data_IF_036551490021
#
_entry.id   IF_036551490021
#
_cell.length_a   1.000
_cell.length_b   1.000
_cell.length_c   1.000
_cell.angle_alpha   90.00
_cell.angle_beta   90.00
_cell.angle_gamma   90.00
#
_symmetry.space_group_name_H-M   'P 1'
#
loop_
_entity.id
_entity.type
_entity.pdbx_description
1 polymer ?
#
# COMPACT_ATOMS: atom_id res chain seq x y z
N UNK A 1 -71.56 -49.71 -48.73
CA UNK A 1 -72.06 -48.28 -49.04
C UNK A 1 -71.32 -47.31 -48.48
N UNK A 2 -70.54 -46.60 -49.00
CA UNK A 2 -70.90 -45.27 -50.02
C UNK A 2 -70.70 -44.16 -49.21
N UNK A 3 -69.32 -43.83 -49.11
CA UNK A 3 -68.78 -42.62 -49.88
C UNK A 3 -69.77 -41.35 -49.13
N UNK A 4 -68.48 -40.21 -48.83
CA UNK A 4 -68.74 -38.71 -49.12
C UNK A 4 -67.44 -38.61 -48.42
N UNK A 5 -66.40 -37.53 -48.88
CA UNK A 5 -65.57 -36.44 -49.80
C UNK A 5 -66.86 -35.43 -49.50
N UNK A 6 -66.04 -34.09 -49.38
CA UNK A 6 -65.73 -32.64 -49.49
C UNK A 6 -64.46 -31.63 -49.22
N UNK A 7 -63.69 -31.78 -49.95
CA UNK A 7 -62.99 -30.58 -49.77
C UNK A 7 -62.65 -29.57 -48.73
N UNK A 8 -61.18 -29.08 -48.98
CA UNK A 8 -60.60 -27.65 -49.10
C UNK A 8 -60.96 -26.83 -48.30
N UNK A 9 -59.97 -25.83 -47.67
CA UNK A 9 -59.24 -25.35 -48.13
C UNK A 9 -57.99 -24.99 -47.44
N UNK A 10 -56.65 -24.45 -47.54
CA UNK A 10 -55.68 -24.00 -46.86
C UNK A 10 -55.70 -22.80 -46.62
N UNK A 11 -55.28 -22.61 -45.27
CA UNK A 11 -54.29 -21.04 -44.61
C UNK A 11 -53.20 -21.41 -44.75
N UNK A 12 -52.16 -20.45 -44.90
CA UNK A 12 -50.58 -20.22 -44.23
C UNK A 12 -50.64 -20.17 -43.03
N UNK A 13 -49.72 -21.09 -42.18
CA UNK A 13 -49.31 -20.93 -40.69
C UNK A 13 -48.08 -20.65 -40.57
N UNK A 14 -47.46 -19.15 -39.96
CA UNK A 14 -46.04 -18.88 -39.71
C UNK A 14 -45.21 -20.28 -38.76
N UNK A 15 -43.99 -20.33 -39.34
CA UNK A 15 -43.28 -21.06 -38.00
C UNK A 15 -43.28 -20.33 -36.59
N UNK A 16 -43.39 -21.91 -35.44
CA UNK A 16 -43.47 -21.66 -34.35
C UNK A 16 -42.07 -21.03 -33.94
N UNK A 17 -42.33 -19.54 -33.01
CA UNK A 17 -41.49 -18.93 -32.60
C UNK A 17 -40.67 -19.85 -31.61
N UNK A 18 -38.98 -19.27 -31.61
CA UNK A 18 -37.70 -19.22 -31.08
C UNK A 18 -38.22 -18.83 -29.30
N UNK A 19 -37.41 -19.67 -28.50
CA UNK A 19 -37.93 -20.12 -27.59
C UNK A 19 -37.14 -18.22 -26.33
N UNK A 20 -37.62 -17.42 -25.90
CA UNK A 20 -37.40 -16.58 -25.22
C UNK A 20 -36.40 -17.05 -24.11
N UNK A 21 -35.27 -16.71 -24.40
CA UNK A 21 -34.02 -16.64 -23.19
C UNK A 21 -34.25 -15.85 -22.60
N UNK A 22 -34.82 -16.29 -21.33
CA UNK A 22 -34.26 -15.00 -20.66
C UNK A 22 -32.89 -14.91 -20.10
N UNK A 23 -32.95 -13.38 -20.71
CA UNK A 23 -31.59 -13.04 -20.31
C UNK A 23 -31.02 -13.56 -18.81
N UNK A 24 -29.37 -13.13 -18.74
CA UNK A 24 -29.03 -13.53 -17.23
C UNK A 24 -29.82 -12.67 -16.34
N UNK A 25 -29.95 -13.18 -14.56
CA UNK A 25 -30.41 -11.92 -14.17
C UNK A 25 -29.83 -11.11 -14.04
N UNK A 26 -30.29 -9.47 -14.26
CA UNK A 26 -29.55 -8.54 -13.91
C UNK A 26 -29.54 -8.34 -12.38
N UNK A 27 -28.14 -7.96 -11.90
CA UNK A 27 -27.93 -7.88 -10.44
C UNK A 27 -28.80 -6.75 -9.62
N UNK A 28 -30.07 -7.14 -9.45
CA UNK A 28 -30.14 -6.32 -8.33
C UNK A 28 -29.94 -5.46 -7.27
N UNK A 29 -29.45 -4.01 -7.43
CA UNK A 29 -28.64 -3.50 -6.41
C UNK A 29 -28.87 -3.60 -5.05
N UNK A 30 -27.89 -4.81 -4.48
CA UNK A 30 -27.71 -4.96 -2.84
C UNK A 30 -27.51 -3.57 -2.00
N UNK A 31 -28.10 -2.88 -1.72
CA UNK A 31 -27.65 -1.96 -1.34
C UNK A 31 -26.89 -2.97 0.10
N UNK A 32 -25.44 -2.70 0.09
CA UNK A 32 -24.84 -3.04 1.42
C UNK A 32 -24.84 -1.83 2.44
N UNK A 33 -25.48 -2.26 3.78
CA UNK A 33 -25.15 -1.50 4.99
C UNK A 33 -23.66 -0.80 5.72
N UNK A 34 -23.86 0.44 5.63
CA UNK A 34 -22.64 0.54 6.22
C UNK A 34 -21.26 0.00 6.88
N UNK A 35 -22.14 -1.06 7.50
CA UNK A 35 -21.03 -1.37 8.84
C UNK A 35 -20.88 -2.94 8.22
N UNK A 36 -21.49 -3.26 7.05
CA UNK A 36 -21.16 -4.37 6.49
C UNK A 36 -20.08 -3.74 5.38
N UNK A 37 -20.20 -2.82 4.48
CA UNK A 37 -19.37 -2.32 3.80
C UNK A 37 -17.81 -2.56 4.19
N UNK A 38 -18.04 -1.37 5.53
CA UNK A 38 -16.98 -1.86 6.31
C UNK A 38 -15.98 -2.97 6.90
N UNK A 39 -16.63 -3.80 7.12
CA UNK A 39 -16.40 -5.41 7.39
C UNK A 39 -15.89 -5.93 6.30
N UNK A 40 -16.69 -5.80 5.15
CA UNK A 40 -15.91 -6.60 3.74
C UNK A 40 -15.00 -6.06 3.54
N UNK A 41 -14.82 -4.59 3.20
CA UNK A 41 -13.38 -3.94 3.04
C UNK A 41 -12.26 -4.05 3.78
N UNK A 42 -12.68 -4.35 5.39
CA UNK A 42 -11.90 -4.81 5.92
C UNK A 42 -10.88 -6.00 6.01
N UNK A 43 -11.70 -7.16 5.78
CA UNK A 43 -11.85 -8.40 5.03
C UNK A 43 -11.06 -8.34 4.19
N UNK A 44 -11.25 -7.83 3.08
CA UNK A 44 -10.64 -7.91 1.49
C UNK A 44 -8.77 -7.44 1.53
N UNK A 45 -8.92 -5.63 3.01
CA UNK A 45 -7.51 -5.39 3.32
C UNK A 45 -6.91 -6.66 3.80
N UNK A 46 -6.99 -7.00 4.22
CA UNK A 46 -6.36 -8.36 5.15
C UNK A 46 -6.03 -9.62 4.54
N UNK A 47 -6.66 -10.00 3.53
CA UNK A 47 -6.64 -11.23 3.08
C UNK A 47 -5.84 -10.64 1.58
N UNK A 48 -5.42 -9.51 0.98
CA UNK A 48 -4.68 -8.93 -0.43
C UNK A 48 -5.95 -8.87 -1.38
N UNK A 49 -6.61 -8.33 -1.24
CA UNK A 49 -7.70 -7.97 -2.24
C UNK A 49 -7.56 -6.70 -2.70
N UNK A 50 -8.39 -6.62 -3.88
CA UNK A 50 -8.26 -5.66 -4.50
C UNK A 50 -8.42 -4.38 -4.18
N UNK A 51 -6.90 -3.33 -4.35
CA UNK A 51 -7.52 -2.08 -3.54
C UNK A 51 -8.77 -1.06 -4.27
N UNK A 52 -8.69 -1.61 -5.82
CA UNK A 52 -9.88 -0.79 -6.75
C UNK A 52 -11.34 -1.38 -5.59
N UNK A 53 -11.47 -2.41 -5.34
CA UNK A 53 -12.65 -3.12 -4.93
C UNK A 53 -13.01 -2.37 -3.59
N UNK A 54 -11.81 -2.18 -2.69
CA UNK A 54 -12.01 -1.70 -0.95
C UNK A 54 -12.75 0.07 -1.87
N UNK A 55 -12.08 0.68 -2.01
CA UNK A 55 -12.69 2.29 -2.81
C UNK A 55 -13.72 2.08 -3.49
N UNK A 56 -14.54 1.34 -4.51
CA UNK A 56 -15.40 1.20 -4.53
C UNK A 56 -16.63 0.84 -3.43
N UNK A 57 -16.70 -0.17 -2.67
CA UNK A 57 -17.37 -0.42 -2.14
C UNK A 57 -17.28 0.87 -0.72
N UNK A 58 -16.41 1.81 -0.35
CA UNK A 58 -16.46 2.67 0.44
C UNK A 58 -16.90 3.80 -0.15
N UNK A 59 -16.32 4.28 -1.49
CA UNK A 59 -16.80 5.62 -1.87
C UNK A 59 -18.03 5.83 -1.99
N UNK A 60 -19.26 5.29 -1.96
CA UNK A 60 -20.69 5.12 -1.89
C UNK A 60 -21.10 5.87 -0.37
N UNK A 61 -20.63 4.99 0.42
CA UNK A 61 -20.72 5.33 1.81
C UNK A 61 -20.11 6.73 2.39
N UNK A 62 -19.11 6.79 1.77
CA UNK A 62 -17.85 7.74 2.07
C UNK A 62 -18.75 9.20 1.39
N UNK A 63 -19.39 8.93 0.10
CA UNK A 63 -19.65 10.42 -0.39
C UNK A 63 -20.22 11.31 -0.03
N UNK A 64 -21.09 11.34 1.25
CA UNK A 64 -21.59 12.19 1.89
C UNK A 64 -21.24 12.80 2.80
N UNK A 65 -19.97 12.37 3.30
CA UNK A 65 -19.42 13.16 4.49
C UNK A 65 -18.62 14.02 4.09
N UNK A 66 -18.35 15.05 4.69
CA UNK A 66 -17.17 15.83 4.82
C UNK A 66 -16.35 15.32 5.95
N UNK A 67 -15.33 15.30 5.52
CA UNK A 67 -13.88 14.76 6.44
C UNK A 67 -13.59 15.47 7.14
N UNK A 68 -13.39 17.32 6.46
CA UNK A 68 -13.09 18.44 7.10
C UNK A 68 -13.39 18.20 8.65
N UNK A 69 -15.34 17.52 8.50
CA UNK A 69 -16.33 18.35 9.07
C UNK A 69 -16.95 17.61 10.03
N UNK A 70 -16.50 16.19 10.00
CA UNK A 70 -17.11 15.08 10.54
C UNK A 70 -16.69 14.65 11.70
N UNK A 71 -18.13 14.42 12.38
CA UNK A 71 -17.76 14.11 14.32
C UNK A 71 -16.62 12.84 14.26
N UNK A 72 -15.84 12.88 15.03
CA UNK A 72 -14.97 11.75 15.21
C UNK A 72 -15.81 9.97 15.92
N UNK A 73 -15.77 9.34 14.86
CA UNK A 73 -16.64 8.05 14.99
C UNK A 73 -16.10 6.94 14.92
N UNK A 74 -15.60 5.44 15.22
CA UNK A 74 -14.80 4.68 15.32
C UNK A 74 -15.11 3.82 14.02
N UNK A 75 -16.51 3.78 13.22
CA UNK A 75 -16.24 3.25 12.32
C UNK A 75 -16.31 3.89 11.19
N UNK A 76 -16.26 5.03 10.92
CA UNK A 76 -15.49 6.02 10.39
C UNK A 76 -14.10 6.26 10.63
N UNK A 77 -13.30 6.16 11.20
CA UNK A 77 -12.63 6.17 11.55
C UNK A 77 -11.88 4.90 10.60
N UNK A 78 -12.48 3.76 10.93
CA UNK A 78 -11.75 2.66 10.17
C UNK A 78 -12.29 2.49 8.69
N UNK A 79 -13.19 3.10 8.10
CA UNK A 79 -13.52 3.32 6.95
C UNK A 79 -12.87 4.08 5.92
N UNK A 80 -12.43 5.20 6.85
CA UNK A 80 -11.16 6.27 6.33
C UNK A 80 -9.82 5.50 6.19
N UNK A 81 -9.39 4.96 7.26
CA UNK A 81 -8.03 3.79 6.95
C UNK A 81 -7.99 2.93 6.23
N UNK A 82 -8.87 2.31 5.96
CA UNK A 82 -9.31 1.56 4.54
C UNK A 82 -9.03 2.38 3.09
N UNK A 83 -10.17 3.13 3.14
CA UNK A 83 -10.25 3.72 2.37
C UNK A 83 -8.77 4.85 1.55
N UNK A 84 -8.11 4.84 2.52
CA UNK A 84 -6.99 6.12 2.22
C UNK A 84 -5.90 5.53 1.95
N UNK A 85 -5.95 4.19 2.36
CA UNK A 85 -4.47 2.73 1.79
C UNK A 85 -4.92 2.04 0.57
N UNK A 86 -6.16 2.05 0.45
CA UNK A 86 -6.48 1.37 -1.21
C UNK A 86 -6.89 2.08 -2.09
N UNK A 87 -7.08 3.45 -2.05
CA UNK A 87 -6.49 4.40 -3.27
C UNK A 87 -4.83 4.57 -3.58
N UNK A 88 -4.70 4.11 -4.57
CA UNK A 88 -3.57 3.94 -5.13
C UNK A 88 -2.90 5.40 -5.37
N UNK A 89 -1.37 4.91 -5.04
CA UNK A 89 -0.83 6.20 -5.25
C UNK A 89 -0.33 5.77 -6.79
N UNK A 90 -0.85 5.48 -7.82
CA UNK A 90 -0.46 5.51 -9.11
C UNK A 90 -0.87 7.10 -9.79
N UNK A 91 0.45 8.00 -10.31
CA UNK A 91 0.29 9.37 -10.84
C UNK A 91 -0.47 9.25 -12.23
N UNK A 92 -0.84 7.93 -12.41
CA UNK A 92 -1.36 7.95 -13.92
C UNK A 92 -2.77 7.40 -13.39
N UNK A 93 -4.28 7.63 -13.50
CA UNK A 93 -5.34 6.85 -13.49
C UNK A 93 -5.30 5.81 -14.68
N UNK A 94 -5.22 4.51 -14.38
CA UNK A 94 -5.35 3.62 -15.89
C UNK A 94 -7.00 4.07 -15.99
N UNK A 95 -7.39 3.74 -17.09
CA UNK A 95 -8.66 4.60 -17.70
C UNK A 95 -9.60 3.28 -16.88
N UNK A 96 -10.25 3.47 -16.32
CA UNK A 96 -11.14 2.36 -15.24
C UNK A 96 -12.41 2.89 -16.88
N UNK A 97 -12.71 1.50 -17.08
CA UNK A 97 -13.49 1.07 -17.71
C UNK A 97 -15.04 1.52 -16.59
N UNK A 98 -15.61 2.68 -17.25
CA UNK A 98 -16.90 3.18 -16.77
C UNK A 98 -17.83 2.26 -16.92
N UNK A 99 -18.14 1.56 -16.09
CA UNK A 99 -19.76 0.54 -16.31
C UNK A 99 -20.47 0.48 -14.98
N UNK A 100 -21.62 1.23 -14.51
CA UNK A 100 -22.60 1.54 -13.54
C UNK A 100 -22.27 2.59 -12.30
N UNK A 101 -23.17 3.60 -12.32
CA UNK A 101 -23.40 4.55 -11.31
C UNK A 101 -22.13 5.19 -10.22
N UNK A 102 -22.02 6.40 -11.03
CA UNK A 102 -20.65 7.28 -10.17
C UNK A 102 -21.18 7.55 -8.99
N UNK A 103 -20.30 7.03 -8.23
CA UNK A 103 -20.74 7.49 -6.60
C UNK A 103 -20.09 9.19 -7.19
N UNK A 104 -21.10 10.29 -5.99
CA UNK A 104 -20.49 11.42 -5.81
C UNK A 104 -18.94 11.55 -5.51
N UNK A 105 -18.67 13.07 -5.86
CA UNK A 105 -17.09 12.89 -5.97
C UNK A 105 -16.91 12.68 -4.31
N UNK A 106 -16.13 12.01 -3.81
CA UNK A 106 -15.64 11.03 -2.26
C UNK A 106 -14.15 12.17 -2.21
N UNK A 107 -13.75 13.05 -1.53
CA UNK A 107 -13.14 13.51 -0.82
C UNK A 107 -11.43 12.76 -1.13
N UNK A 108 -10.31 13.42 -1.42
CA UNK A 108 -9.59 12.63 -1.73
C UNK A 108 -8.98 11.96 -0.37
N UNK A 109 -7.67 11.15 -0.54
CA UNK A 109 -7.24 9.92 0.46
C UNK A 109 -6.42 10.84 1.44
N UNK A 110 -5.83 11.76 1.11
CA UNK A 110 -5.21 12.86 1.91
C UNK A 110 -6.06 13.51 2.82
N UNK A 111 -7.54 13.92 2.93
CA UNK A 111 -8.51 14.25 3.52
C UNK A 111 -8.90 13.03 4.74
N UNK A 112 -9.11 12.15 3.97
CA UNK A 112 -10.02 10.87 4.99
C UNK A 112 -8.86 10.20 5.78
N UNK A 113 -7.33 10.51 5.47
CA UNK A 113 -6.56 10.04 6.07
C UNK A 113 -6.01 11.22 7.61
N UNK A 114 -6.16 12.44 6.73
CA UNK A 114 -6.44 13.79 8.00
C UNK A 114 -7.69 13.41 8.97
N UNK A 115 -8.91 12.74 8.34
CA UNK A 115 -9.71 12.48 9.23
C UNK A 115 -9.64 11.86 10.55
N UNK A 116 -9.13 10.73 9.91
CA UNK A 116 -8.61 9.56 10.50
C UNK A 116 -7.69 9.78 11.70
N UNK A 117 -6.69 10.07 11.56
CA UNK A 117 -5.57 10.79 12.36
C UNK A 117 -6.20 12.10 13.70
N UNK A 118 -7.16 12.88 12.98
CA UNK A 118 -7.51 13.83 13.96
C UNK A 118 -8.69 13.38 15.03
N UNK A 119 -9.34 12.40 14.29
CA UNK A 119 -10.82 11.52 15.11
C UNK A 119 -10.02 10.71 16.04
N UNK A 120 -8.95 9.83 15.65
CA UNK A 120 -8.57 9.03 16.31
C UNK A 120 -7.79 9.59 17.60
N UNK A 121 -6.71 10.46 17.70
CA UNK A 121 -6.71 11.55 18.76
C UNK A 121 -7.42 12.31 19.37
N UNK A 122 -8.64 12.25 18.65
CA UNK A 122 -9.98 12.71 19.59
C UNK A 122 -10.53 11.58 20.65
N UNK A 123 -11.10 10.43 20.46
CA UNK A 123 -10.95 9.26 20.94
C UNK A 123 -10.56 8.38 21.46
N UNK A 124 -9.12 8.38 21.11
CA UNK A 124 -7.88 7.89 21.94
C UNK A 124 -6.44 8.54 22.34
N UNK A 125 -5.84 8.10 23.14
CA UNK A 125 -4.68 8.85 23.65
C UNK A 125 -4.25 8.44 22.72
N UNK A 126 -3.11 9.29 22.53
CA UNK A 126 -2.13 9.44 21.25
C UNK A 126 -1.27 7.69 21.11
N UNK A 127 -0.90 7.27 22.55
CA UNK A 127 -0.53 5.44 22.14
C UNK A 127 -1.55 4.57 21.86
N UNK A 128 -2.44 4.75 22.09
CA UNK A 128 -3.65 3.57 21.39
C UNK A 128 -3.31 3.22 19.54
N UNK A 129 -3.22 2.23 19.43
CA UNK A 129 -3.08 1.47 18.19
C UNK A 129 -3.76 2.46 17.18
N UNK A 130 -5.05 2.49 17.24
CA UNK A 130 -5.79 3.54 16.23
C UNK A 130 -5.40 4.75 15.95
N UNK A 131 -4.66 5.53 17.09
CA UNK A 131 -3.64 6.53 17.03
C UNK A 131 -2.31 6.50 16.26
N UNK A 132 -1.99 5.50 16.40
CA UNK A 132 -0.66 5.33 15.57
C UNK A 132 -1.19 4.83 14.09
N UNK A 133 -2.06 3.29 14.04
CA UNK A 133 -1.79 3.24 12.54
C UNK A 133 -2.54 4.77 11.92
N UNK A 134 -3.23 5.52 12.70
CA UNK A 134 -3.87 6.59 11.69
C UNK A 134 -2.95 7.67 11.18
N UNK A 135 -1.74 7.90 12.37
CA UNK A 135 -0.54 8.38 11.98
C UNK A 135 0.14 8.04 10.85
N UNK A 136 0.56 6.82 11.24
CA UNK A 136 1.43 6.02 9.89
C UNK A 136 0.46 5.39 8.69
N UNK A 137 -0.66 5.71 8.42
CA UNK A 137 -1.52 6.27 7.62
C UNK A 137 -1.47 7.56 6.53
N UNK A 138 -1.64 8.79 7.28
CA UNK A 138 -1.43 9.42 6.88
C UNK A 138 0.10 9.95 6.52
N UNK A 139 1.15 9.60 7.45
CA UNK A 139 2.14 9.78 6.64
C UNK A 139 2.40 8.99 5.15
N UNK A 140 1.80 7.95 5.06
CA UNK A 140 2.26 7.19 3.87
C UNK A 140 1.39 7.50 2.78
N UNK A 141 0.13 8.62 3.36
CA UNK A 141 -0.47 9.17 2.16
C UNK A 141 -0.09 9.98 1.59
N UNK A 142 0.95 10.67 2.46
CA UNK A 142 1.49 12.45 2.31
C UNK A 142 2.77 11.67 1.76
N UNK A 143 3.44 10.97 2.01
CA UNK A 143 4.74 10.71 0.98
C UNK A 143 4.03 10.63 -0.48
N UNK A 144 2.96 9.83 -0.65
CA UNK A 144 2.93 9.49 -1.88
C UNK A 144 2.54 10.52 -2.92
N UNK A 145 1.97 11.23 -2.19
CA UNK A 145 1.75 12.86 -2.50
C UNK A 145 2.78 13.96 -2.83
N UNK A 146 3.70 13.84 -2.62
CA UNK A 146 5.78 14.05 -1.98
C UNK A 146 5.19 15.34 -1.50
N UNK A 147 4.16 15.52 -0.29
CA UNK A 147 3.97 15.90 1.08
C UNK A 147 5.31 15.75 1.77
N UNK A 148 6.22 15.38 1.74
CA UNK A 148 7.67 14.68 2.86
C UNK A 148 7.39 15.22 3.86
N UNK A 149 8.05 16.47 4.03
CA UNK A 149 8.16 17.18 4.99
C UNK A 149 7.13 17.12 6.37
N UNK A 150 6.03 17.27 6.39
CA UNK A 150 4.75 16.54 7.44
C UNK A 150 4.78 15.15 7.81
N UNK A 151 4.85 14.46 6.27
CA UNK A 151 5.01 12.87 6.92
C UNK A 151 6.39 12.56 7.49
N UNK A 152 7.38 13.49 7.34
CA UNK A 152 8.57 12.99 7.69
C UNK A 152 8.37 13.43 9.40
N UNK A 153 7.88 14.38 10.01
CA UNK A 153 7.56 15.03 11.34
C UNK A 153 6.25 13.69 11.93
N UNK A 154 5.99 12.98 11.14
CA UNK A 154 4.74 12.44 11.82
C UNK A 154 5.39 11.04 12.27
N UNK A 155 6.37 11.09 11.39
CA UNK A 155 7.23 9.05 11.21
C UNK A 155 7.97 9.54 12.89
N UNK A 156 8.50 10.44 13.12
CA UNK A 156 9.35 10.74 13.82
C UNK A 156 8.73 10.94 15.33
N UNK A 157 7.76 11.65 15.08
CA UNK A 157 6.94 11.82 17.12
C UNK A 157 6.18 9.79 16.77
N UNK A 158 6.06 9.20 16.31
CA UNK A 158 5.89 7.89 16.35
C UNK A 158 7.16 6.95 16.92
N UNK A 159 8.13 7.15 15.88
CA UNK A 159 9.60 6.27 16.62
C UNK A 159 9.63 7.07 18.03
N UNK A 160 9.89 8.44 18.27
CA UNK A 160 9.94 8.64 20.00
C UNK A 160 9.03 8.43 20.66
N UNK A 161 7.41 8.09 20.47
CA UNK A 161 6.64 7.32 21.00
C UNK A 161 7.10 6.14 21.67
N UNK A 162 7.65 5.54 20.59
CA UNK A 162 7.75 4.07 20.68
C UNK A 162 8.77 3.81 22.01
N UNK A 163 9.86 4.93 21.52
CA UNK A 163 11.10 4.74 22.68
C UNK A 163 10.56 5.08 24.18
N UNK A 164 9.19 6.01 24.32
CA UNK A 164 8.87 6.98 25.56
C UNK A 164 8.47 5.59 25.91
N UNK A 165 7.74 4.55 25.03
CA UNK A 165 7.27 3.51 25.93
C UNK A 165 7.89 2.58 26.31
N UNK A 166 9.26 2.39 26.44
CA UNK A 166 10.11 1.12 26.11
C UNK A 166 9.92 0.42 25.37
N UNK A 167 9.06 0.25 23.95
CA UNK A 167 9.00 -0.77 23.01
C UNK A 167 10.27 -0.24 22.04
N UNK A 168 11.07 -1.14 22.47
CA UNK A 168 13.03 -1.20 21.92
C UNK A 168 12.21 -1.75 20.27
N UNK A 169 11.39 -2.39 20.15
CA UNK A 169 11.48 -3.22 19.34
C UNK A 169 10.64 -2.53 17.79
N UNK A 170 9.87 -1.98 18.28
CA UNK A 170 8.33 -1.44 17.47
C UNK A 170 9.61 0.09 17.23
N UNK A 171 9.92 1.03 17.86
CA UNK A 171 11.20 1.83 18.01
C UNK A 171 11.58 1.31 16.70
N UNK A 172 12.53 0.42 16.79
CA UNK A 172 13.67 0.09 15.58
C UNK A 172 13.08 -0.23 14.24
N UNK A 173 12.11 -0.87 14.11
CA UNK A 173 11.25 -1.04 12.83
C UNK A 173 10.30 0.12 12.25
N UNK A 174 10.31 1.41 13.09
CA UNK A 174 9.65 2.43 12.75
C UNK A 174 10.87 3.19 12.04
N UNK A 175 12.26 2.90 12.79
CA UNK A 175 13.26 4.00 12.26
C UNK A 175 13.79 3.52 11.10
N UNK A 176 13.23 1.78 10.90
CA UNK A 176 13.99 1.40 9.53
C UNK A 176 12.87 1.31 8.04
N UNK A 177 11.75 1.75 8.26
CA UNK A 177 10.49 2.33 7.71
C UNK A 177 10.64 3.60 7.40
N UNK A 178 11.11 4.29 8.63
CA UNK A 178 11.42 5.94 8.39
C UNK A 178 12.82 6.13 6.59
N UNK A 179 13.89 4.69 7.21
CA UNK A 179 15.06 5.00 6.47
C UNK A 179 14.38 4.30 5.14
N UNK A 180 13.50 3.66 5.03
CA UNK A 180 12.85 3.15 3.39
C UNK A 180 12.71 4.61 2.55
N UNK A 181 11.90 5.11 3.40
CA UNK A 181 11.01 6.54 3.03
C UNK A 181 12.17 7.82 2.42
N UNK A 182 13.14 8.10 2.94
CA UNK A 182 14.22 8.56 3.16
C UNK A 182 14.80 8.12 1.97
N UNK A 183 15.19 6.90 1.65
CA UNK A 183 15.90 6.52 0.49
C UNK A 183 14.87 6.46 -0.84
N UNK A 184 13.44 6.44 -0.75
CA UNK A 184 12.63 6.41 -2.04
C UNK A 184 12.63 7.71 -1.84
N UNK A 185 13.18 9.21 -1.05
CA UNK A 185 13.08 10.53 -0.98
C UNK A 185 14.51 10.57 -1.90
N UNK A 186 15.46 9.63 -2.13
CA UNK A 186 17.31 10.39 -2.68
C UNK A 186 17.85 10.70 -1.61
N UNK A 187 17.28 10.26 -0.17
CA UNK A 187 18.29 11.12 0.68
C UNK A 187 18.76 9.41 1.14
N UNK A 188 19.85 8.89 0.00
CA UNK A 188 20.36 7.59 0.46
C UNK A 188 21.59 7.55 1.46
N UNK A 189 22.56 8.55 1.84
CA UNK A 189 23.39 8.31 2.92
C UNK A 189 22.59 8.52 4.29
N UNK A 190 21.77 9.25 4.34
CA UNK A 190 21.32 9.01 5.65
C UNK A 190 20.21 7.94 5.75
N UNK A 191 19.34 7.23 5.10
CA UNK A 191 18.43 6.08 5.17
C UNK A 191 19.37 5.36 5.34
N UNK A 192 20.56 5.13 4.87
CA UNK A 192 21.64 3.50 4.87
C UNK A 192 22.16 3.63 6.32
N UNK A 193 22.57 5.21 6.79
CA UNK A 193 23.24 5.20 8.46
C UNK A 193 21.85 4.82 9.34
N UNK A 194 21.24 5.02 9.07
CA UNK A 194 19.37 4.95 10.54
C UNK A 194 19.29 4.04 9.76
N UNK A 195 19.22 3.17 8.74
CA UNK A 195 18.80 1.35 8.70
C UNK A 195 19.92 0.59 8.74
N UNK A 196 20.99 0.58 8.60
CA UNK A 196 22.29 -0.18 9.05
C UNK A 196 21.94 0.27 10.82
N UNK A 197 22.10 1.49 11.41
CA UNK A 197 22.56 1.26 12.86
C UNK A 197 21.28 0.76 13.58
N UNK A 198 19.81 0.80 12.57
CA UNK A 198 18.85 0.44 13.63
C UNK A 198 18.49 -1.14 13.61
N UNK A 199 19.22 -1.99 12.50
CA UNK A 199 19.01 -3.35 12.17
C UNK A 199 20.50 -3.32 13.09
N UNK A 200 21.63 -2.90 13.17
CA UNK A 200 22.88 -3.74 14.58
C UNK A 200 22.37 -3.45 15.81
N UNK A 201 21.51 -2.31 15.85
CA UNK A 201 20.58 -2.73 17.29
C UNK A 201 20.06 -3.60 17.44
N UNK A 202 18.97 -3.97 16.22
CA UNK A 202 17.67 -4.88 16.36
C UNK A 202 18.67 -6.24 16.78
N UNK A 203 19.79 -6.83 15.87
CA UNK A 203 20.64 -7.98 15.69
C UNK A 203 21.57 -8.04 17.33
N UNK A 204 21.71 -6.92 17.92
CA UNK A 204 21.97 -7.74 19.67
C UNK A 204 20.33 -7.67 20.27
N UNK A 205 19.76 -7.82 20.15
CA UNK A 205 17.88 -8.25 20.61
C UNK A 205 17.49 -9.68 20.44
N UNK A 206 17.49 -9.66 19.10
CA UNK A 206 17.07 -10.60 18.77
C UNK A 206 18.20 -11.29 17.54
N UNK A 207 18.48 -13.04 17.40
CA UNK A 207 18.19 -13.84 16.89
C UNK A 207 18.36 -13.40 15.49
N UNK A 208 19.71 -13.01 14.55
CA UNK A 208 18.59 -12.56 12.98
C UNK A 208 18.15 -13.15 12.14
N UNK A 209 18.33 -15.19 12.64
CA UNK A 209 17.91 -15.82 11.98
C UNK A 209 16.80 -16.40 12.18
N UNK A 210 16.06 -15.81 13.54
CA UNK A 210 14.44 -15.74 13.44
C UNK A 210 13.34 -14.98 12.43
N UNK A 211 12.94 -15.74 12.30
CA UNK A 211 11.66 -15.60 11.10
C UNK A 211 11.20 -13.88 11.59
N UNK A 212 10.83 -13.70 12.85
CA UNK A 212 10.64 -12.29 13.15
C UNK A 212 11.61 -10.98 12.55
N UNK A 213 12.93 -11.28 12.47
CA UNK A 213 13.68 -10.72 12.10
C UNK A 213 13.79 -10.36 10.15
N UNK A 214 13.41 -11.24 9.89
CA UNK A 214 13.47 -11.92 8.17
C UNK A 214 12.87 -10.26 7.36
N UNK A 215 11.51 -9.84 8.01
CA UNK A 215 11.21 -8.83 7.17
C UNK A 215 12.12 -7.29 7.47
N UNK A 216 12.72 -7.24 8.32
CA UNK A 216 13.62 -6.17 8.62
C UNK A 216 14.92 -6.22 7.78
N UNK A 217 15.22 -7.35 7.86
CA UNK A 217 16.57 -8.01 7.06
C UNK A 217 16.10 -7.27 5.90
N UNK A 218 15.70 -8.20 5.38
CA UNK A 218 15.08 -7.85 3.25
C UNK A 218 14.94 -6.61 3.45
N UNK A 219 14.18 -5.84 4.16
CA UNK A 219 14.10 -3.57 3.89
C UNK A 219 15.96 -3.67 3.92
N UNK A 220 16.21 -3.83 4.73
CA UNK A 220 17.93 -2.75 5.21
C UNK A 220 18.97 -3.71 3.82
N UNK A 221 19.13 -4.89 3.82
CA UNK A 221 19.33 -5.54 2.61
C UNK A 221 19.51 -4.49 1.13
N UNK A 222 17.95 -4.47 0.66
CA UNK A 222 17.53 -4.13 -0.36
C UNK A 222 17.76 -2.66 -0.76
N UNK A 223 17.92 -2.07 0.36
CA UNK A 223 18.46 -0.53 0.70
C UNK A 223 19.90 -0.16 0.32
N UNK A 224 20.17 -1.30 1.48
CA UNK A 224 21.93 -1.34 0.58
C UNK A 224 22.15 -1.30 -0.93
N UNK A 225 21.73 -2.61 -0.94
CA UNK A 225 21.58 -2.75 -2.50
C UNK A 225 21.88 -2.05 -3.69
N UNK A 226 20.24 -1.28 -3.23
CA UNK A 226 19.74 -0.34 -4.27
C UNK A 226 20.75 1.09 -4.43
N UNK A 227 21.86 1.25 -3.08
CA UNK A 227 22.47 1.86 -2.72
C UNK A 227 24.05 1.64 -3.14
N UNK A 228 24.59 0.05 -4.08
CA UNK A 228 25.89 -0.19 -4.32
C UNK A 228 26.68 -0.47 -3.31
N UNK A 229 25.84 -1.41 -2.14
CA UNK A 229 26.86 -1.49 -0.88
C UNK A 229 26.64 -3.19 -0.88
N UNK A 230 27.14 -3.64 -1.86
CA UNK A 230 26.72 -5.10 -1.88
C UNK A 230 27.43 -5.75 -0.72
N UNK A 231 28.65 -5.91 -0.23
CA UNK A 231 29.26 -6.30 0.40
C UNK A 231 28.38 -6.45 2.13
N UNK A 232 27.63 -4.90 1.97
CA UNK A 232 27.07 -4.63 3.17
C UNK A 232 25.83 -5.43 3.07
N UNK A 233 25.40 -5.69 2.18
CA UNK A 233 23.97 -6.69 1.62
C UNK A 233 24.16 -7.82 2.08
N UNK A 234 25.46 -8.24 1.54
CA UNK A 234 25.42 -9.80 1.44
C UNK A 234 25.94 -10.12 3.26
N UNK A 235 26.52 -9.09 3.89
CA UNK A 235 26.63 -9.10 5.25
C UNK A 235 25.54 -9.57 6.41
N UNK A 236 24.31 -8.72 5.36
CA UNK A 236 23.20 -8.92 6.38
C UNK A 236 22.21 -10.01 5.98
N UNK A 237 22.25 -10.11 4.42
CA UNK A 237 21.53 -11.26 3.94
C UNK A 237 22.51 -12.70 4.91
N UNK A 238 23.57 -12.84 4.75
CA UNK A 238 24.53 -13.90 5.72
C UNK A 238 24.28 -14.08 6.88
N UNK A 239 24.10 -12.81 7.66
CA UNK A 239 23.60 -13.21 9.04
C UNK A 239 22.02 -13.45 9.31
N UNK A 240 21.30 -13.00 8.75
CA UNK A 240 19.64 -13.38 8.96
C UNK A 240 19.57 -14.71 8.73
N UNK A 241 20.47 -15.29 7.65
CA UNK A 241 20.49 -16.41 6.79
C UNK A 241 19.00 -16.76 5.65
N UNK A 242 18.60 -15.34 5.45
CA UNK A 242 17.53 -15.43 4.79
C UNK A 242 17.51 -16.26 3.37
N UNK A 243 16.57 -17.32 3.47
CA UNK A 243 16.61 -18.93 2.41
C UNK A 243 15.25 -18.02 1.45
N UNK A 244 16.01 -17.38 0.57
CA UNK A 244 15.37 -16.51 -0.52
C UNK A 244 14.69 -17.26 -1.53
N UNK A 245 14.22 -19.03 -1.20
CA UNK A 245 13.62 -19.75 -1.66
C UNK A 245 14.81 -20.73 -2.41
N UNK A 246 15.25 -21.06 -1.92
CA UNK A 246 15.57 -22.81 -2.14
C UNK A 246 14.44 -23.86 -2.85
N UNK A 247 13.95 -24.24 -3.08
CA UNK A 247 13.38 -25.59 -2.89
C UNK A 247 14.34 -26.55 -3.17
N UNK A 248 15.40 -27.16 -1.98
CA UNK A 248 16.84 -27.32 -2.23
C UNK A 248 16.24 -28.90 -2.09
N UNK A 249 15.89 -29.45 -3.49
CA UNK A 249 16.81 -30.52 -4.34
C UNK A 249 18.21 -30.53 -4.59
N UNK A 250 19.35 -31.04 -3.96
CA UNK A 250 21.02 -30.72 -4.17
C UNK A 250 21.12 -29.14 -3.67
N UNK A 251 22.30 -29.28 -3.02
CA UNK A 251 23.12 -28.52 -2.28
C UNK A 251 24.40 -27.97 -3.39
N UNK A 252 23.62 -27.57 -4.66
CA UNK A 252 24.43 -26.20 -5.48
C UNK A 252 23.10 -25.33 -5.75
N UNK A 253 22.41 -25.56 -5.30
CA UNK A 253 21.11 -24.83 -5.45
C UNK A 253 21.42 -23.18 -4.91
N UNK A 254 21.67 -23.20 -3.42
CA UNK A 254 21.58 -22.23 -2.68
C UNK A 254 22.57 -20.93 -2.68
N UNK A 255 23.37 -21.17 -3.49
CA UNK A 255 24.31 -20.10 -4.52
C UNK A 255 23.66 -19.51 -6.04
N UNK A 256 22.69 -20.23 -6.85
CA UNK A 256 21.72 -19.71 -7.56
C UNK A 256 20.47 -18.63 -6.99
N UNK A 257 19.96 -19.31 -6.37
CA UNK A 257 18.75 -18.85 -5.67
C UNK A 257 19.28 -17.15 -5.28
N UNK A 258 20.22 -17.18 -4.14
CA UNK A 258 20.99 -15.79 -3.85
C UNK A 258 20.94 -14.97 -4.99
N UNK A 259 21.94 -15.58 -5.79
CA UNK A 259 22.36 -14.68 -6.52
C UNK A 259 21.00 -14.16 -8.09
N UNK A 260 20.38 -15.33 -8.31
CA UNK A 260 19.11 -15.02 -8.63
C UNK A 260 18.11 -13.76 -8.12
N UNK A 261 18.14 -13.75 -6.74
CA UNK A 261 17.45 -12.58 -5.82
C UNK A 261 18.34 -11.47 -5.55
N UNK A 262 19.65 -11.91 -6.16
CA UNK A 262 20.51 -10.43 -5.70
C UNK A 262 20.15 -9.60 -7.58
N UNK A 263 20.28 -10.79 -8.47
CA UNK A 263 20.01 -10.52 -9.97
C UNK A 263 18.48 -9.49 -10.15
N UNK A 264 17.59 -9.78 -9.46
CA UNK A 264 15.99 -9.06 -9.30
C UNK A 264 16.21 -7.87 -8.59
N UNK A 265 17.18 -7.95 -7.71
CA UNK A 265 17.36 -6.70 -6.83
C UNK A 265 17.76 -5.75 -7.88
N UNK A 266 19.24 -6.40 -8.11
CA UNK A 266 19.93 -5.87 -8.90
C UNK A 266 19.21 -4.94 -10.14
N UNK A 267 18.33 -5.55 -11.13
CA UNK A 267 17.38 -5.27 -12.33
C UNK A 267 16.48 -4.06 -11.61
N UNK A 268 16.18 -4.19 -10.59
CA UNK A 268 15.00 -3.27 -9.68
C UNK A 268 15.69 -1.85 -9.67
N UNK A 269 17.10 -1.92 -8.99
CA UNK A 269 18.18 -1.09 -8.96
C UNK A 269 18.67 -0.34 -9.88
N UNK A 270 18.39 -0.53 -11.28
CA UNK A 270 18.72 0.17 -12.61
C UNK A 270 18.00 1.39 -12.50
N UNK A 271 16.31 1.41 -12.48
CA UNK A 271 15.51 2.49 -11.98
C UNK A 271 15.94 3.29 -10.56
N UNK A 272 16.06 2.27 -9.46
CA UNK A 272 16.43 3.23 -8.14
C UNK A 272 17.50 4.11 -8.56
N UNK A 273 18.79 3.37 -8.76
CA UNK A 273 19.65 4.49 -8.65
C UNK A 273 19.72 5.34 -9.70
N UNK A 274 18.91 5.18 -10.89
CA UNK A 274 18.59 6.41 -11.57
C UNK A 274 17.74 7.85 -10.76
N UNK A 275 17.19 7.31 -10.07
CA UNK A 275 16.50 8.03 -8.98
C UNK A 275 17.44 8.41 -7.81
N UNK A 276 17.93 7.87 -7.47
CA UNK A 276 18.90 8.46 -5.75
C UNK A 276 20.21 9.58 -7.09
N UNK A 277 20.38 9.09 -7.78
CA UNK A 277 21.34 10.06 -8.94
C UNK A 277 20.45 11.92 -9.23
N UNK A 278 19.74 11.40 -9.92
CA UNK A 278 18.80 12.51 -9.99
C UNK A 278 19.04 13.24 -9.17
N UNK A 279 18.37 12.80 -7.80
CA UNK A 279 17.60 13.54 -6.79
C UNK A 279 18.89 13.92 -5.93
N UNK A 280 20.28 13.39 -6.19
CA UNK A 280 21.12 13.54 -5.54
C UNK A 280 21.36 15.31 -6.26
N UNK A 281 21.86 14.85 -7.78
CA UNK A 281 22.15 16.22 -8.43
C UNK A 281 20.96 17.16 -7.95
N UNK A 282 19.88 17.09 -7.66
CA UNK A 282 18.83 18.01 -7.87
C UNK A 282 19.75 18.77 -6.82
N UNK A 283 19.79 18.19 -5.32
CA UNK A 283 20.10 18.74 -3.81
C UNK A 283 21.25 19.49 -4.29
N UNK A 284 22.36 18.66 -4.50
CA UNK A 284 24.04 19.04 -4.57
C UNK A 284 23.88 20.28 -5.77
N UNK A 285 22.65 20.69 -6.75
CA UNK A 285 22.59 22.08 -7.73
C UNK A 285 21.95 23.03 -6.65
N UNK A 286 20.69 22.40 -6.09
CA UNK A 286 20.05 23.93 -4.53
C UNK A 286 20.85 23.84 -3.73
N UNK A 287 21.83 23.42 -3.10
CA UNK A 287 22.50 23.62 -1.89
C UNK A 287 24.17 24.62 -2.31
N UNK A 288 24.26 24.17 -4.20
CA UNK A 288 25.01 24.96 -4.32
C UNK A 288 25.24 26.61 -4.69
N UNK A 289 23.41 26.53 -5.31
CA UNK A 289 22.71 28.02 -5.39
C UNK A 289 22.44 28.89 -3.97
N UNK A 290 22.17 28.01 -3.06
CA UNK A 290 21.96 28.50 -1.55
C UNK A 290 23.31 29.04 -0.92
N UNK A 291 24.30 28.78 -1.14
CA UNK A 291 25.75 28.86 -0.68
C UNK A 291 25.63 30.46 -1.58
N UNK A 292 25.30 30.54 -2.57
CA UNK A 292 26.02 32.15 -3.34
C UNK A 292 24.96 33.04 -3.02
N UNK A 293 23.67 32.82 -2.41
CA UNK A 293 23.12 34.10 -1.83
C UNK A 293 23.56 34.54 -0.78
N UNK A 294 24.53 34.16 0.62
CA UNK A 294 25.04 33.63 1.63
C UNK A 294 26.14 34.96 1.77
N UNK A 295 26.41 35.21 0.36
CA UNK A 295 27.96 35.65 -0.03
C UNK A 295 27.22 37.61 -0.63
N UNK A 296 26.56 37.86 -0.78
CA UNK A 296 25.85 39.40 -0.89
C UNK A 296 25.58 40.38 0.16
#
# INVERSE_FOLDING_TARGET
MTQQRSTRDGAAGAPPGSPVVDGPPTLTSVTIDWMTAVRIAADLAEHGGDGAYVVELLAGPLSGVDPATARPDHLLIRAALLYARAVDPSPDPAPVATSGASPGPVADDVAWARYAYRAARTLHSIDHSTAIEATETLALVLTSRDQHSEAYALRRDVIQLHLDRGDVDAHLVARITLAAHLHDMGRCGEAIRDATAAWQQWSTRHDPTDPVSEPTALQVASMLLACGRTDETVAVIDAADLNLGADTDAAGAVSGARDEFLTMLAASQIVHRVVCARRLDRTLIAAAAAGDDRGA
#
